data_IF_421001310268
#
_entry.id   IF_421001310268
#
_cell.length_a   1.000
_cell.length_b   1.000
_cell.length_c   1.000
_cell.angle_alpha   90.00
_cell.angle_beta   90.00
_cell.angle_gamma   90.00
#
_symmetry.space_group_name_H-M   'P 1'
#
loop_
_entity.id
_entity.type
_entity.pdbx_description
1 polymer ?
#
# COMPACT_ATOMS: atom_id res chain seq x y z
N UNK A 1 -4.50 5.44 -9.21
CA UNK A 1 -3.32 5.67 -8.50
C UNK A 1 -2.90 6.03 -7.35
N UNK A 2 -2.48 5.69 -6.47
CA UNK A 2 -1.89 6.03 -5.12
C UNK A 2 -0.39 6.34 -4.77
N UNK A 3 0.05 8.11 -4.47
CA UNK A 3 1.13 8.44 -4.20
C UNK A 3 1.45 9.13 -2.82
N UNK A 4 2.73 8.55 -2.65
CA UNK A 4 2.68 9.52 -1.45
C UNK A 4 4.41 10.34 -1.40
N UNK A 5 4.89 11.36 -0.96
CA UNK A 5 6.37 12.00 -0.42
C UNK A 5 6.17 12.19 0.57
N UNK A 6 7.77 11.44 1.39
CA UNK A 6 8.34 11.55 2.58
C UNK A 6 9.22 12.49 2.57
N UNK A 7 9.52 13.71 3.55
CA UNK A 7 10.30 13.58 3.67
C UNK A 7 10.82 14.61 4.84
N UNK A 8 12.12 14.76 5.67
CA UNK A 8 12.19 15.35 6.41
C UNK A 8 11.65 16.77 6.97
N UNK A 9 10.62 16.48 8.09
CA UNK A 9 10.32 17.67 8.92
C UNK A 9 11.20 18.77 9.13
N UNK A 10 11.34 20.07 8.80
CA UNK A 10 11.64 21.64 9.22
C UNK A 10 11.06 22.07 10.72
N UNK A 11 9.73 21.91 10.74
CA UNK A 11 8.63 22.13 11.94
C UNK A 11 8.38 21.47 13.08
N UNK A 12 8.30 22.03 14.08
CA UNK A 12 8.16 20.98 15.24
C UNK A 12 7.38 19.99 15.41
N UNK A 13 6.31 20.25 14.92
CA UNK A 13 5.18 19.42 14.53
C UNK A 13 5.21 18.76 12.93
N UNK A 14 5.21 17.24 12.50
CA UNK A 14 5.59 17.11 10.99
C UNK A 14 4.35 17.27 10.68
N UNK A 15 4.14 17.63 9.01
CA UNK A 15 2.81 17.69 8.34
C UNK A 15 2.38 16.35 7.70
N UNK A 16 0.88 16.41 7.93
CA UNK A 16 0.41 15.04 7.14
C UNK A 16 -0.56 15.68 6.69
N UNK A 17 -0.41 15.11 4.98
CA UNK A 17 -1.23 15.65 3.97
C UNK A 17 -1.87 14.85 3.22
N UNK A 18 -3.58 14.44 3.13
CA UNK A 18 -4.47 13.73 2.85
C UNK A 18 -4.81 13.82 1.46
N UNK A 19 -4.29 13.92 0.15
CA UNK A 19 -5.84 14.16 -0.76
C UNK A 19 -6.28 13.17 -1.40
N UNK A 20 -7.43 13.14 -1.27
CA UNK A 20 -8.65 11.46 -1.72
C UNK A 20 -8.38 10.80 -1.20
N UNK A 21 -7.76 10.63 -0.20
CA UNK A 21 -7.62 9.99 1.24
C UNK A 21 -7.92 10.73 2.36
N UNK A 22 -8.56 9.19 3.09
CA UNK A 22 -9.15 9.46 4.77
C UNK A 22 -7.88 9.92 5.65
N UNK A 23 -8.21 11.04 6.45
CA UNK A 23 -6.70 11.96 6.85
C UNK A 23 -6.50 10.47 8.03
N UNK A 24 -7.58 10.40 9.20
CA UNK A 24 -7.30 9.16 9.82
C UNK A 24 -7.13 8.22 9.40
N UNK A 25 -6.83 7.30 8.02
CA UNK A 25 -6.87 6.54 7.30
C UNK A 25 -5.11 6.47 7.26
N UNK A 26 -4.34 7.52 6.65
CA UNK A 26 -3.08 7.79 6.62
C UNK A 26 -2.45 8.00 7.90
N UNK A 27 -2.83 8.39 9.12
CA UNK A 27 -2.09 8.35 10.26
C UNK A 27 -2.58 7.30 11.12
N UNK A 28 -3.44 5.91 10.62
CA UNK A 28 -3.27 4.67 10.81
C UNK A 28 -2.12 3.85 10.64
N UNK A 29 -2.00 4.21 9.20
CA UNK A 29 -1.36 3.50 8.14
C UNK A 29 0.63 3.59 8.52
N UNK A 30 0.62 5.09 8.70
CA UNK A 30 1.83 5.67 9.44
C UNK A 30 2.31 5.18 10.44
N UNK A 31 1.12 4.95 11.86
CA UNK A 31 1.58 4.14 12.84
C UNK A 31 1.81 2.92 12.93
N UNK A 32 0.97 2.20 11.99
CA UNK A 32 1.45 0.72 11.58
C UNK A 32 3.07 0.49 11.01
N UNK A 33 3.28 1.20 10.03
CA UNK A 33 5.02 1.22 9.54
C UNK A 33 5.20 1.75 10.57
N UNK A 34 5.39 2.74 11.28
CA UNK A 34 6.61 2.77 12.36
C UNK A 34 6.59 1.94 13.07
N UNK A 35 5.62 1.18 13.52
CA UNK A 35 5.93 0.27 14.79
C UNK A 35 6.34 -1.09 14.47
N UNK A 36 5.35 -1.40 13.15
CA UNK A 36 5.84 -2.83 12.50
C UNK A 36 7.25 -2.85 11.52
N UNK A 37 7.37 -1.66 11.03
CA UNK A 37 8.63 -1.53 10.32
C UNK A 37 10.00 -1.09 10.30
N UNK A 38 9.37 -0.37 11.83
CA UNK A 38 11.05 0.27 12.52
C UNK A 38 11.11 1.57 11.84
N UNK A 39 10.71 2.27 10.66
CA UNK A 39 10.24 3.24 10.52
C UNK A 39 10.23 4.61 11.31
N UNK A 40 11.28 5.23 10.73
CA UNK A 40 11.34 6.66 11.85
C UNK A 40 10.45 7.88 10.99
N UNK A 41 8.62 7.60 11.08
CA UNK A 41 8.29 8.62 10.71
C UNK A 41 7.74 9.90 11.38
N UNK A 42 8.24 9.53 12.72
CA UNK A 42 7.90 10.94 13.57
C UNK A 42 8.40 12.05 13.27
N UNK A 43 9.72 12.11 12.37
CA UNK A 43 10.36 13.36 12.14
C UNK A 43 10.01 13.46 10.84
N UNK A 44 9.37 12.80 9.58
CA UNK A 44 8.76 13.52 8.76
C UNK A 44 7.73 13.92 8.13
N UNK A 45 7.53 15.12 7.25
CA UNK A 45 6.21 15.29 6.80
C UNK A 45 5.93 13.96 5.46
N UNK A 46 4.56 13.75 5.60
CA UNK A 46 4.07 13.02 4.87
C UNK A 46 2.90 13.68 4.05
N UNK A 47 3.08 13.61 2.58
CA UNK A 47 2.21 14.29 1.60
C UNK A 47 1.73 12.32 0.84
N UNK A 48 0.30 12.27 0.93
CA UNK A 48 -0.79 10.76 0.02
C UNK A 48 -1.50 11.82 -0.64
N UNK A 49 -1.75 11.14 -1.65
CA UNK A 49 -2.70 11.01 -2.72
C UNK A 49 -3.31 10.08 -3.33
N UNK A 50 -4.29 10.66 -3.94
CA UNK A 50 -5.00 9.64 -4.87
C UNK A 50 -4.95 10.40 -6.40
N UNK A 51 -4.34 9.75 -7.41
CA UNK A 51 -4.50 10.41 -8.78
C UNK A 51 -6.30 10.24 -9.16
N UNK A 52 -6.98 11.27 -9.80
CA UNK A 52 -8.45 11.47 -10.79
C UNK A 52 -8.91 11.56 -9.74
N UNK A 53 -8.55 12.46 -8.09
CA UNK A 53 -9.79 12.78 -7.89
C UNK A 53 -10.88 11.97 -7.03
N UNK A 54 -10.76 10.19 -7.06
CA UNK A 54 -11.22 9.29 -6.57
C UNK A 54 -11.06 9.69 -4.76
N UNK A 55 -12.15 9.88 -4.37
CA UNK A 55 -12.41 9.64 -3.27
C UNK A 55 -12.95 8.08 -2.91
N UNK A 56 -12.15 7.38 -1.66
CA UNK A 56 -12.31 6.17 -1.52
C UNK A 56 -12.42 5.20 -0.21
N UNK A 57 -13.46 4.98 0.20
CA UNK A 57 -13.84 4.02 0.75
C UNK A 57 -13.08 2.90 1.33
N UNK A 58 -12.82 2.23 -0.09
CA UNK A 58 -11.90 1.11 0.13
C UNK A 58 -11.09 0.52 0.82
N UNK A 59 -11.01 -0.26 1.88
CA UNK A 59 -10.09 -0.89 2.58
C UNK A 59 -8.61 -1.39 1.84
N UNK A 60 -8.86 -1.87 0.83
CA UNK A 60 -8.10 -2.65 0.17
C UNK A 60 -6.77 -2.08 -0.53
N UNK A 61 -7.13 -0.65 -0.62
CA UNK A 61 -5.66 0.58 -0.63
C UNK A 61 -5.03 0.67 0.41
N UNK A 62 -5.17 0.45 1.61
CA UNK A 62 -4.45 0.37 2.77
C UNK A 62 -2.98 -0.18 2.95
N UNK A 63 -3.09 -0.97 2.16
CA UNK A 63 -1.40 -1.43 1.34
C UNK A 63 -0.79 -0.90 0.46
N UNK A 64 -1.75 -0.26 -0.51
CA UNK A 64 -0.42 0.54 -1.67
C UNK A 64 -0.35 1.89 -1.01
N UNK A 65 -1.03 2.36 -0.19
CA UNK A 65 -0.65 3.43 0.64
C UNK A 65 0.96 2.99 1.44
N UNK A 66 0.19 2.41 1.87
CA UNK A 66 1.52 1.25 2.62
C UNK A 66 2.89 1.54 1.95
N UNK A 67 2.58 0.65 0.88
CA UNK A 67 3.86 0.52 -0.40
C UNK A 67 4.35 1.80 -0.82
N UNK A 68 3.39 2.58 -1.12
CA UNK A 68 3.68 4.01 -1.68
C UNK A 68 4.92 5.13 -0.28
N UNK A 69 4.47 4.96 0.95
CA UNK A 69 5.03 5.46 1.97
C UNK A 69 6.65 5.06 2.03
N UNK A 70 6.58 3.78 2.03
CA UNK A 70 7.63 2.84 2.19
C UNK A 70 8.67 2.91 0.70
N UNK A 71 8.07 3.17 -0.38
CA UNK A 71 8.77 3.43 -1.63
C UNK A 71 9.00 4.75 -1.54
N UNK A 72 8.89 5.85 -0.83
CA UNK A 72 9.56 7.14 -0.75
C UNK A 72 10.46 7.05 0.65
N UNK A 73 10.37 6.21 1.38
CA UNK A 73 11.21 6.56 2.63
C UNK A 73 12.46 5.22 2.26
N UNK A 74 12.65 4.30 1.44
CA UNK A 74 13.58 3.98 0.83
C UNK A 74 14.20 4.27 -0.36
N UNK A 75 13.61 5.29 -0.71
CA UNK A 75 13.76 5.44 -2.44
C UNK A 75 14.38 4.29 -2.86
N UNK A 76 13.07 3.39 -3.50
CA UNK A 76 13.40 2.46 -3.97
C UNK A 76 11.74 2.24 -5.16
N UNK A 77 11.96 2.28 -5.99
CA UNK A 77 10.87 2.29 -6.79
C UNK A 77 9.94 0.74 -6.78
N UNK A 78 8.89 0.69 -6.77
CA UNK A 78 7.50 -0.36 -6.99
C UNK A 78 7.94 -1.05 -8.03
N UNK A 79 8.18 -1.75 -8.90
CA UNK A 79 8.15 -2.24 -10.12
C UNK A 79 6.81 -1.90 -10.78
N UNK A 80 7.15 -1.70 -12.06
CA UNK A 80 6.13 -1.13 -13.20
C UNK A 80 4.81 -2.27 -12.85
N UNK A 81 3.71 -1.91 -13.86
CA UNK A 81 2.47 -2.94 -13.82
C UNK A 81 2.65 -3.52 -12.46
N UNK A 82 2.32 -3.50 -11.28
CA UNK A 82 2.20 -3.84 -9.86
C UNK A 82 1.20 -3.64 -9.47
N UNK A 83 0.36 -4.70 -8.87
CA UNK A 83 -1.10 -3.82 -8.16
C UNK A 83 -1.18 -4.09 -6.89
N UNK A 84 -1.35 -3.39 -5.72
CA UNK A 84 -1.07 -4.12 -4.27
C UNK A 84 -2.11 -3.58 -3.83
N UNK A 85 -3.12 -4.65 -3.05
CA UNK A 85 -4.33 -4.47 -2.73
C UNK A 85 -4.84 -5.55 -1.40
N UNK A 86 -5.37 -5.06 -0.34
CA UNK A 86 -5.27 -5.47 0.49
C UNK A 86 -5.42 -4.42 1.97
N UNK A 87 -6.22 -4.92 2.93
CA UNK A 87 -6.72 -4.06 4.37
C UNK A 87 -5.42 -4.05 5.13
N UNK A 88 -5.18 -3.66 5.74
CA UNK A 88 -3.63 -3.25 6.76
C UNK A 88 -4.38 -3.39 7.99
N UNK A 89 -3.75 -4.56 8.82
CA UNK A 89 -4.45 -4.54 10.37
C UNK A 89 -3.32 -3.51 11.27
N UNK A 90 -3.88 -3.23 12.14
CA UNK A 90 -2.92 -2.82 13.22
C UNK A 90 -1.97 -3.43 14.07
N UNK A 91 -1.57 -4.95 13.84
CA UNK A 91 -0.75 -5.82 13.87
C UNK A 91 0.10 -6.00 12.44
N UNK A 92 0.19 -5.12 11.49
CA UNK A 92 0.67 -5.28 10.06
C UNK A 92 0.35 -6.32 9.49
N UNK A 93 -0.84 -7.27 9.88
CA UNK A 93 -1.35 -7.96 9.50
C UNK A 93 -2.20 -7.60 7.56
N UNK A 94 -1.88 -7.95 6.59
CA UNK A 94 -2.45 -7.97 5.53
C UNK A 94 -3.61 -8.93 4.77
N UNK A 95 -5.27 -8.55 5.29
CA UNK A 95 -5.78 -9.06 5.30
C UNK A 95 -6.71 -8.89 4.00
N UNK A 96 -7.40 -9.99 3.67
CA UNK A 96 -8.07 -10.15 2.68
C UNK A 96 -8.84 -8.88 2.05
N UNK A 97 -9.27 -8.59 0.93
CA UNK A 97 -10.18 -7.87 0.75
C UNK A 97 -11.57 -8.25 -0.35
N UNK A 98 -12.71 -7.98 -0.22
CA UNK A 98 -13.58 -8.41 -1.08
C UNK A 98 -13.41 -8.28 -2.46
N UNK A 99 -13.91 -8.66 -3.92
CA UNK A 99 -13.46 -8.83 -5.43
C UNK A 99 -12.19 -9.13 -5.64
N UNK A 100 -11.13 -9.54 -4.91
CA UNK A 100 -9.81 -9.26 -5.60
C UNK A 100 -9.68 -10.38 -6.74
N UNK A 101 -9.97 -11.47 -6.97
CA UNK A 101 -10.62 -11.74 -8.41
C UNK A 101 -10.92 -11.12 -9.33
N UNK A 102 -11.83 -10.54 -9.49
CA UNK A 102 -12.16 -9.24 -10.04
C UNK A 102 -11.86 -8.42 -10.08
N UNK A 103 -11.25 -8.04 -9.38
CA UNK A 103 -10.26 -6.65 -10.08
C UNK A 103 -8.50 -7.12 -10.44
N UNK A 104 -7.93 -8.37 -10.12
CA UNK A 104 -7.00 -9.01 -10.65
C UNK A 104 -7.34 -8.90 -12.22
N UNK A 105 -8.46 -9.86 -12.77
CA UNK A 105 -8.69 -9.88 -14.16
C UNK A 105 -9.24 -8.50 -14.67
N UNK A 106 -9.63 -7.26 -13.96
CA UNK A 106 -9.87 -6.02 -14.79
C UNK A 106 -8.10 -5.94 -14.54
N UNK A 107 -7.09 -5.29 -14.02
CA UNK A 107 -5.90 -5.15 -13.70
C UNK A 107 -4.96 -5.75 -15.09
N UNK A 108 -5.32 -6.96 -15.29
CA UNK A 108 -4.93 -8.25 -16.26
C UNK A 108 -4.94 -7.30 -17.89
N UNK A 109 -6.51 -6.90 -17.90
CA UNK A 109 -7.22 -6.54 -19.00
C UNK A 109 -6.17 -4.90 -19.38
N UNK A 110 -6.16 -4.28 -18.39
CA UNK A 110 -5.27 -2.92 -17.91
C UNK A 110 -3.72 -2.94 -18.16
N UNK A 111 -3.78 -4.35 -18.34
CA UNK A 111 -2.01 -4.81 -18.99
C UNK A 111 -0.78 -4.80 -17.55
N UNK A 112 -1.66 -4.61 -16.54
CA UNK A 112 -0.78 -4.90 -14.78
C UNK A 112 -0.66 -6.25 -15.08
N UNK A 113 0.40 -6.71 -14.85
CA UNK A 113 1.56 -7.92 -14.57
C UNK A 113 1.70 -8.44 -13.69
N UNK A 114 1.81 -8.00 -11.92
CA UNK A 114 2.18 -8.32 -10.57
C UNK A 114 0.73 -7.17 -10.06
N UNK A 115 0.86 -8.73 -9.19
CA UNK A 115 -0.33 -8.61 -7.96
C UNK A 115 -0.07 -8.74 -6.86
N UNK A 116 0.05 -8.27 -5.82
CA UNK A 116 0.66 -8.50 -4.63
C UNK A 116 -1.08 -8.42 -3.49
N UNK A 117 -1.05 -9.96 -2.83
CA UNK A 117 -2.42 -9.65 -2.26
C UNK A 117 -2.41 -10.30 -1.08
N UNK A 118 -3.28 -10.77 0.15
CA UNK A 118 -3.03 -11.26 1.19
C UNK A 118 -3.11 -12.77 1.13
N UNK A 119 -1.90 -13.26 1.81
CA UNK A 119 -1.49 -14.66 1.68
C UNK A 119 -2.76 -15.12 1.95
N UNK A 120 -4.08 -15.13 2.62
CA UNK A 120 -5.37 -15.80 2.36
C UNK A 120 -5.58 -16.27 1.11
N UNK A 121 -4.98 -15.49 0.32
CA UNK A 121 -5.40 -15.82 -1.45
C UNK A 121 -4.85 -17.34 -1.85
N UNK A 122 -3.64 -17.88 -1.82
CA UNK A 122 -2.49 -18.55 -2.19
C UNK A 122 -3.41 -19.79 -2.58
N UNK A 123 -4.49 -20.48 -2.39
CA UNK A 123 -4.68 -21.81 -2.04
C UNK A 123 -6.27 -21.23 -3.22
N UNK A 124 -6.78 -19.89 -3.19
CA UNK A 124 -7.86 -19.87 -3.86
C UNK A 124 -7.92 -19.06 -5.34
N UNK A 125 -6.84 -17.91 -5.51
CA UNK A 125 -6.84 -17.33 -6.30
C UNK A 125 -5.37 -17.69 -7.30
N UNK A 126 -5.20 -17.82 -8.82
CA UNK A 126 -4.36 -18.41 -9.16
C UNK A 126 -4.69 -17.21 -10.53
N UNK A 127 -3.73 -16.57 -11.38
CA UNK A 127 -3.59 -16.41 -12.60
C UNK A 127 -2.46 -16.95 -13.29
N UNK A 128 -3.24 -17.06 -14.87
CA UNK A 128 -2.28 -17.73 -15.13
C UNK A 128 -1.82 -16.78 -16.26
N UNK A 129 -0.29 -16.86 -16.71
CA UNK A 129 0.56 -15.58 -17.30
C UNK A 129 0.91 -14.23 -16.98
N UNK A 130 -0.01 -13.83 -15.12
CA UNK A 130 0.86 -13.30 -14.52
C UNK A 130 0.66 -13.44 -13.04
N UNK A 131 2.03 -12.43 -12.51
CA UNK A 131 2.89 -13.09 -11.47
C UNK A 131 1.92 -12.50 -10.28
N UNK A 132 1.53 -13.66 -9.24
CA UNK A 132 0.23 -12.63 -7.93
C UNK A 132 1.26 -13.25 -6.67
N UNK A 133 1.63 -12.56 -6.10
CA UNK A 133 2.46 -12.58 -4.50
C UNK A 133 1.52 -12.44 -3.56
N UNK A 134 1.80 -13.26 -2.77
CA UNK A 134 1.42 -13.14 -1.16
C UNK A 134 1.91 -13.25 -0.09
N UNK A 135 1.60 -12.10 0.55
CA UNK A 135 1.76 -11.70 1.71
C UNK A 135 0.87 -12.26 2.81
N UNK A 136 1.60 -12.19 4.27
CA UNK A 136 0.56 -12.26 5.50
C UNK A 136 0.69 -11.16 5.74
N UNK A 137 1.65 -9.93 5.50
CA UNK A 137 2.10 -8.78 6.53
C UNK A 137 2.98 -8.11 5.88
N UNK A 138 2.53 -6.70 5.69
CA UNK A 138 3.47 -5.42 5.28
C UNK A 138 5.06 -5.72 4.89
N UNK A 139 5.12 -6.20 5.82
CA UNK A 139 7.00 -6.40 6.40
C UNK A 139 7.35 -7.75 5.09
N UNK A 140 6.57 -8.45 4.94
CA UNK A 140 7.08 -9.80 4.06
C UNK A 140 6.58 -8.26 2.82
N UNK A 141 5.34 -8.25 2.42
CA UNK A 141 4.90 -7.72 1.39
C UNK A 141 6.24 -6.32 0.97
N UNK A 142 6.72 -5.70 1.82
CA UNK A 142 7.92 -5.09 1.66
C UNK A 142 9.05 -5.98 1.32
N UNK A 143 9.30 -6.97 1.76
CA UNK A 143 10.84 -7.45 1.05
C UNK A 143 10.34 -8.48 -0.36
N UNK A 144 9.39 -8.74 -0.68
CA UNK A 144 8.66 -9.05 -1.81
C UNK A 144 8.92 -7.97 -2.97
N UNK A 145 8.76 -6.62 -2.60
CA UNK A 145 8.56 -6.00 -3.79
C UNK A 145 9.70 -4.89 -3.77
N UNK A 146 10.82 -5.52 -2.45
CA UNK A 146 12.10 -3.82 -3.22
C UNK A 146 13.52 -4.80 -2.72
#
# INVERSE_FOLDING_TARGET
EVQALVTPTYFPIPRRVANGIEYNRLLLIVAVLEKRLRLKLGGFDIYANTIGGFKTEDRSMDSALSMAIVSSVLDKNIPEKTVIMGEVGLGGELRPTIGVERKIKQGERLGFKTFVVSSFFKSRVNGKGINIIYASDIEEAKNLIF
#
